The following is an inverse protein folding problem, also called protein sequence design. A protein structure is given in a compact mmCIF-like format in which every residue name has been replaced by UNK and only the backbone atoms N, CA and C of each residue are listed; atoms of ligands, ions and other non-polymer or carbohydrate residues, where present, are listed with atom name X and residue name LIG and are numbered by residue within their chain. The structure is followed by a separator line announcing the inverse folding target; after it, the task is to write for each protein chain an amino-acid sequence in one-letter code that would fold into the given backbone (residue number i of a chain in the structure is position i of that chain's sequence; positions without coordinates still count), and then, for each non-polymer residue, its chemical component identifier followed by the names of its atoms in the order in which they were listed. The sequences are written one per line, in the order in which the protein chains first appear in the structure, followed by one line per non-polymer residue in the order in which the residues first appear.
data_IF_275704925013
#
_entry.id   IF_275704925013
#
_cell.length_a   1.000
_cell.length_b   1.000
_cell.length_c   1.000
_cell.angle_alpha   90.00
_cell.angle_beta   90.00
_cell.angle_gamma   90.00
#
_symmetry.space_group_name_H-M   'P 1'
#
loop_
_entity.id
_entity.type
_entity.pdbx_description
1 polymer ?
#
# COMPACT_ATOMS: atom_id res chain seq x y z
N UNK A 1 -11.52 -8.43 5.99
CA UNK A 1 -10.58 -7.93 5.26
C UNK A 1 -10.28 -6.44 5.45
N UNK A 2 -9.85 -5.93 6.41
CA UNK A 2 -9.46 -4.72 5.47
C UNK A 2 -7.65 -4.91 6.25
N UNK A 3 -7.04 -5.88 6.97
CA UNK A 3 -6.09 -5.81 7.39
C UNK A 3 -5.17 -7.00 6.76
N UNK A 4 -6.05 -7.35 6.28
CA UNK A 4 -5.31 -9.20 5.70
C UNK A 4 -4.52 -8.96 4.19
N UNK A 5 -3.59 -9.59 3.85
CA UNK A 5 -2.83 -9.34 2.22
C UNK A 5 -3.07 -10.24 1.45
N UNK A 6 -3.54 -10.75 0.34
CA UNK A 6 -3.67 -11.66 -0.50
C UNK A 6 -3.12 -11.75 -1.96
N UNK A 7 -2.89 -12.61 -2.16
CA UNK A 7 -1.84 -12.63 -3.42
C UNK A 7 -2.79 -12.31 -4.57
N UNK A 8 -2.11 -11.13 -5.46
CA UNK A 8 -2.56 -10.70 -6.44
C UNK A 8 -1.55 -11.69 -7.62
N UNK A 9 -0.39 -12.11 -7.33
CA UNK A 9 0.72 -13.15 -8.50
C UNK A 9 1.21 -11.88 -8.78
N UNK A 10 2.35 -12.44 -9.53
CA UNK A 10 3.71 -11.43 -9.89
C UNK A 10 3.29 -10.82 -11.45
N UNK A 11 2.43 -11.77 -12.34
CA UNK A 11 2.28 -11.09 -13.47
C UNK A 11 1.52 -9.19 -13.19
N UNK A 12 0.27 -8.74 -12.10
CA UNK A 12 -0.12 -7.98 -12.45
C UNK A 12 1.13 -6.53 -12.20
N UNK A 13 1.78 -7.13 -11.25
CA UNK A 13 2.77 -6.42 -10.90
C UNK A 13 3.97 -5.82 -11.67
N UNK A 14 4.43 -7.21 -12.49
CA UNK A 14 5.13 -6.87 -13.37
C UNK A 14 4.71 -6.37 -14.74
N UNK A 15 2.90 -5.92 -14.82
CA UNK A 15 2.80 -5.09 -15.69
C UNK A 15 2.93 -3.49 -15.13
N UNK A 16 3.32 -2.95 -14.21
CA UNK A 16 2.91 -2.15 -13.94
C UNK A 16 4.08 -0.86 -14.81
N UNK A 17 4.09 0.10 -15.30
CA UNK A 17 4.91 0.62 -16.22
C UNK A 17 5.95 1.25 -15.43
N UNK A 18 5.26 2.35 -15.22
CA UNK A 18 6.67 2.91 -13.71
C UNK A 18 6.53 2.66 -12.00
N UNK A 19 7.37 1.91 -11.51
CA UNK A 19 7.30 0.81 -10.40
C UNK A 19 6.90 2.35 -9.13
N UNK A 20 7.71 3.40 -9.39
CA UNK A 20 7.56 4.50 -8.35
C UNK A 20 6.24 5.03 -8.11
N UNK A 21 5.67 5.15 -9.54
CA UNK A 21 4.49 6.20 -9.35
C UNK A 21 3.44 5.15 -10.25
N UNK A 22 2.56 4.32 -9.78
CA UNK A 22 1.67 2.93 -10.46
C UNK A 22 0.37 4.21 -11.08
N UNK A 23 -0.23 4.17 -11.73
CA UNK A 23 -1.76 4.71 -12.39
C UNK A 23 -2.83 4.09 -11.46
N UNK A 24 -3.96 4.42 -11.51
CA UNK A 24 -5.04 4.13 -10.77
C UNK A 24 -5.30 2.64 -11.59
N UNK A 25 -5.03 2.34 -12.44
CA UNK A 25 -5.66 1.45 -13.24
C UNK A 25 -5.14 0.18 -13.20
N UNK A 26 -3.29 0.16 -13.43
CA UNK A 26 -2.73 -0.88 -12.80
C UNK A 26 -2.98 -1.15 -11.16
N UNK A 27 -3.37 -0.29 -10.24
CA UNK A 27 -3.57 -0.58 -9.22
C UNK A 27 -4.94 -1.49 -8.72
N UNK A 28 -5.94 -1.06 -9.48
CA UNK A 28 -7.15 -1.63 -9.90
C UNK A 28 -7.00 -3.14 -10.02
N UNK A 29 -6.07 -3.15 -11.53
CA UNK A 29 -5.81 -4.62 -12.03
C UNK A 29 -5.17 -5.65 -10.74
N UNK A 30 -4.24 -4.98 -9.79
CA UNK A 30 -3.60 -5.64 -8.81
C UNK A 30 -4.53 -5.99 -7.95
N UNK A 31 -5.32 -4.96 -7.54
CA UNK A 31 -6.57 -5.19 -6.37
C UNK A 31 -7.68 -6.23 -6.98
N UNK A 32 -7.90 -6.19 -8.04
CA UNK A 32 -8.71 -7.31 -8.37
C UNK A 32 -7.81 -8.39 -8.25
N UNK A 33 -6.93 -8.57 -9.01
CA UNK A 33 -6.12 -9.98 -8.84
C UNK A 33 -6.06 -10.65 -7.37
N UNK A 34 -5.90 -9.76 -6.16
CA UNK A 34 -5.44 -9.74 -5.17
C UNK A 34 -6.89 -10.48 -3.90
N UNK A 35 -8.22 -9.81 -4.72
CA UNK A 35 -9.82 -10.10 -4.26
C UNK A 35 -10.14 -11.60 -4.90
N UNK A 36 -9.66 -11.64 -5.99
CA UNK A 36 -9.87 -13.11 -6.45
C UNK A 36 -8.94 -13.95 -6.24
N UNK A 37 -8.36 -13.91 -5.82
CA UNK A 37 -7.24 -14.78 -5.65
C UNK A 37 -8.17 -15.83 -4.20
N UNK A 38 -7.99 -17.22 -4.61
CA UNK A 38 -8.27 -18.22 -3.60
C UNK A 38 -7.45 -18.27 -1.77
N UNK A 39 -6.35 -17.33 -2.21
CA UNK A 39 -5.54 -17.13 -1.17
C UNK A 39 -5.24 -16.39 -0.40
N UNK A 40 -6.17 -16.23 0.78
CA UNK A 40 -5.82 -15.13 1.36
C UNK A 40 -4.73 -15.80 2.35
N UNK A 41 -3.79 -14.65 2.58
CA UNK A 41 -2.43 -15.26 3.10
C UNK A 41 -2.01 -14.57 4.69
N UNK A 42 -2.24 -13.56 5.19
CA UNK A 42 -2.05 -13.02 6.23
C UNK A 42 -2.31 -11.84 6.93
N UNK A 43 -3.60 -12.66 8.11
CA UNK A 43 -4.23 -11.55 9.18
C UNK A 43 -3.03 -11.12 10.07
N UNK A 44 -1.71 -10.77 9.79
CA UNK A 44 -1.13 -10.42 10.93
C UNK A 44 -0.23 -8.60 10.69
N UNK A 45 -1.19 -8.07 9.35
CA UNK A 45 -0.52 -6.77 8.80
C UNK A 45 -1.11 -5.88 9.86
N UNK A 46 0.02 -5.33 10.63
CA UNK A 46 0.11 -3.86 11.29
C UNK A 46 -0.09 -4.85 12.91
N UNK A 47 0.17 -6.14 13.03
CA UNK A 47 0.14 -6.40 15.03
C UNK A 47 1.59 -7.13 15.35
N UNK A 48 2.32 -6.75 14.80
CA UNK A 48 4.03 -7.11 15.13
C UNK A 48 4.34 -5.87 15.10
N UNK A 49 4.65 -4.95 16.12
CA UNK A 49 5.44 -3.75 15.88
C UNK A 49 6.78 -3.76 15.83
N UNK A 50 7.11 -4.90 16.60
CA UNK A 50 8.96 -5.11 15.86
C UNK A 50 9.39 -5.82 15.06
N UNK A 51 8.53 -5.75 14.52
CA UNK A 51 9.04 -6.96 13.19
C UNK A 51 9.28 -6.17 11.91
N UNK A 52 10.26 -6.17 11.40
CA UNK A 52 11.27 -5.76 10.38
C UNK A 52 10.42 -5.76 8.73
N UNK A 53 9.35 -6.11 8.82
CA UNK A 53 8.77 -6.30 7.54
C UNK A 53 7.68 -5.06 7.07
N UNK A 54 7.36 -4.75 5.93
CA UNK A 54 6.88 -3.17 5.47
C UNK A 54 5.03 -4.13 5.65
N UNK A 55 4.93 -5.20 5.62
CA UNK A 55 3.75 -5.88 5.79
C UNK A 55 3.15 -5.84 7.52
N UNK A 56 4.29 -5.70 7.72
CA UNK A 56 3.66 -5.98 9.43
C UNK A 56 3.78 -4.86 10.80
N UNK A 57 4.69 -4.46 10.04
CA UNK A 57 5.12 -3.17 11.08
C UNK A 57 4.83 -1.37 10.70
N UNK A 58 4.97 -1.44 9.03
CA UNK A 58 4.48 -0.74 8.48
C UNK A 58 4.20 -0.31 7.41
N UNK A 59 3.41 0.77 6.45
CA UNK A 59 2.77 0.85 5.29
C UNK A 59 3.58 1.63 3.95
N UNK A 60 3.20 1.22 2.72
CA UNK A 60 3.59 2.23 1.57
C UNK A 60 2.68 2.91 0.95
N UNK A 61 2.78 3.87 0.42
CA UNK A 61 2.02 5.02 -0.40
C UNK A 61 1.85 4.32 -1.95
N UNK A 62 1.85 3.39 -2.29
CA UNK A 62 1.51 3.31 -3.79
C UNK A 62 0.19 2.78 -3.84
N UNK A 63 -0.77 2.66 -2.89
CA UNK A 63 -2.23 3.00 -3.21
C UNK A 63 -2.78 3.84 -1.86
N UNK A 64 -4.14 5.05 -2.54
CA UNK A 64 -4.08 5.55 -1.71
C UNK A 64 -4.59 5.27 -0.28
N UNK A 65 -5.04 5.82 0.78
CA UNK A 65 -5.54 5.60 2.20
C UNK A 65 -7.02 4.54 2.13
N UNK A 66 -6.84 3.85 2.96
CA UNK A 66 -8.43 2.94 3.02
C UNK A 66 -8.84 2.43 1.18
N UNK A 67 -7.79 2.43 0.60
CA UNK A 67 -7.87 1.70 -0.70
C UNK A 67 -8.87 1.05 -0.88
N UNK A 68 -9.87 0.52 -1.62
CA UNK A 68 -11.03 -0.02 -1.97
C UNK A 68 -10.73 -2.09 -1.93
N UNK A 69 -9.30 -1.86 -2.60
CA UNK A 69 -8.95 -3.48 -2.47
C UNK A 69 -8.41 -3.49 -1.29
N UNK A 70 -7.95 -5.32 -0.94
CA UNK A 70 -7.45 -5.62 0.05
C UNK A 70 -5.68 -5.51 -0.33
N UNK A 71 -4.84 -5.34 0.60
CA UNK A 71 -4.09 -5.30 0.29
C UNK A 71 -3.29 -6.69 -0.36
N UNK A 72 -2.14 -6.40 -1.27
CA UNK A 72 -2.07 -7.23 -2.39
C UNK A 72 -0.51 -7.50 -2.54
N UNK A 73 -0.08 -8.60 -2.01
CA UNK A 73 1.09 -9.53 -2.84
C UNK A 73 1.74 -10.00 -3.75
N UNK A 74 2.83 -10.15 -4.05
CA UNK A 74 3.42 -10.86 -5.28
C UNK A 74 3.49 -12.81 -4.83
N UNK A 75 4.00 -13.19 -5.56
CA UNK A 75 4.09 -14.68 -5.16
C UNK A 75 5.33 -14.98 -4.17
N UNK A 76 6.48 -14.68 -4.09
CA UNK A 76 7.36 -14.16 -3.04
C UNK A 76 7.02 -14.36 -1.73
N UNK A 77 7.64 -14.89 -1.15
CA UNK A 77 7.72 -15.19 0.71
C UNK A 77 6.92 -15.47 1.49
N UNK A 78 6.07 -16.44 1.88
CA UNK A 78 4.45 -16.39 1.23
C UNK A 78 3.88 -14.87 1.87
N UNK A 79 2.90 -15.15 1.10
CA UNK A 79 2.74 -13.43 1.16
C UNK A 79 2.66 -12.20 0.29
N UNK A 80 4.01 -12.33 -0.45
CA UNK A 80 4.61 -11.55 -1.35
C UNK A 80 4.81 -9.60 -0.55
N UNK A 81 4.98 -9.72 0.65
CA UNK A 81 5.08 -8.50 1.15
C UNK A 81 5.90 -8.63 2.39
N UNK A 82 6.91 -9.13 2.47
CA UNK A 82 7.84 -8.83 3.05
C UNK A 82 8.78 -8.26 2.47
N UNK A 83 10.18 -8.63 3.15
CA UNK A 83 11.45 -7.70 2.47
C UNK A 83 11.86 -7.40 0.93
N UNK A 84 11.51 -8.47 0.63
CA UNK A 84 11.40 -9.59 -0.96
C UNK A 84 10.58 -9.22 -1.97
N UNK A 85 9.56 -9.32 -1.47
CA UNK A 85 8.12 -8.84 -2.47
C UNK A 85 7.86 -8.25 -2.82
N UNK A 86 6.93 -7.63 -4.00
CA UNK A 86 5.88 -6.94 -4.31
C UNK A 86 4.93 -7.20 -3.21
N UNK A 87 4.35 -5.27 -3.18
CA UNK A 87 3.31 -5.58 -2.20
C UNK A 87 2.82 -4.29 -2.36
N UNK A 88 1.02 -4.13 -1.96
CA UNK A 88 0.69 -2.69 -2.07
C UNK A 88 0.21 -2.75 -0.50
N UNK A 89 0.21 -2.23 0.38
CA UNK A 89 0.09 -1.96 1.90
C UNK A 89 -0.46 -0.67 2.12
N UNK A 90 -1.52 -0.32 1.60
CA UNK A 90 -1.88 1.09 1.57
C UNK A 90 -2.38 1.50 3.62
N UNK A 91 -2.17 2.35 4.05
CA UNK A 91 -2.71 2.65 5.76
C UNK A 91 -4.17 2.59 5.09
N UNK A 92 -4.95 2.42 6.51
CA UNK A 92 -6.20 2.03 6.66
C UNK A 92 -6.34 2.51 8.61
N UNK A 93 -7.90 2.67 8.25
CA UNK A 93 -8.50 3.29 9.45
C UNK A 93 -10.16 3.02 9.26
N UNK A 94 -10.45 2.16 10.75
CA UNK A 94 -11.87 2.29 11.15
C UNK A 94 -12.27 3.36 10.87
N UNK A 95 -11.83 4.70 11.10
CA UNK A 95 -12.42 6.02 10.77
C UNK A 95 -12.71 6.66 9.84
N UNK A 96 -14.39 7.20 9.24
CA UNK A 96 -14.67 7.73 8.46
C UNK A 96 -13.49 8.86 7.49
N UNK A 97 -13.32 8.62 6.26
CA UNK A 97 -12.72 9.94 5.37
C UNK A 97 -11.54 9.91 5.49
N UNK A 98 -10.47 9.58 6.57
CA UNK A 98 -9.11 9.40 5.90
C UNK A 98 -8.03 8.18 7.57
N UNK A 99 -7.10 8.72 7.25
CA UNK A 99 -5.99 8.29 8.22
C UNK A 99 -5.06 9.34 8.90
N UNK A 100 -4.26 9.37 9.94
CA UNK A 100 -3.59 9.85 10.63
C UNK A 100 -2.31 9.14 10.35
N UNK A 101 -1.08 9.56 9.87
CA UNK A 101 0.05 9.63 9.49
C UNK A 101 1.18 10.27 10.49
N UNK A 102 1.96 9.66 11.02
CA UNK A 102 3.56 10.83 11.11
C UNK A 102 4.36 10.58 9.86
N UNK A 103 5.24 12.05 9.68
CA UNK A 103 5.36 12.54 8.56
C UNK A 103 7.07 11.95 9.35
N UNK A 104 8.02 11.95 8.52
CA UNK A 104 9.60 12.06 8.75
C UNK A 104 10.67 12.98 9.33
N UNK A 105 9.35 14.40 9.77
CA UNK A 105 9.73 15.15 10.53
C UNK A 105 9.28 15.31 11.89
N UNK A 106 8.19 13.85 12.38
CA UNK A 106 7.86 13.84 13.52
C UNK A 106 6.54 14.62 13.96
N UNK A 107 6.19 15.14 12.37
CA UNK A 107 4.65 15.91 12.36
C UNK A 107 3.75 14.76 11.86
N UNK A 108 2.24 15.18 12.66
CA UNK A 108 1.19 14.15 12.47
C UNK A 108 0.14 14.72 11.55
N UNK A 109 -0.17 14.40 10.54
CA UNK A 109 -1.09 14.75 9.25
C UNK A 109 -2.45 13.80 9.30
N UNK A 110 -3.28 14.38 9.40
CA UNK A 110 -4.62 13.73 8.60
C UNK A 110 -4.36 13.22 7.06
N UNK A 111 -4.52 12.50 6.44
CA UNK A 111 -4.55 12.64 5.14
C UNK A 111 -5.63 11.81 4.46
N UNK A 112 -6.52 12.77 3.78
CA UNK A 112 -7.89 12.25 3.53
C UNK A 112 -7.84 10.81 2.28
N UNK A 113 -8.50 10.22 2.40
CA UNK A 113 -8.97 9.18 1.31
C UNK A 113 -8.74 9.51 0.17
N UNK A 114 -9.70 10.94 -0.43
CA UNK A 114 -9.59 11.55 -1.77
C UNK A 114 -8.37 12.27 -2.48
N UNK A 115 -7.16 11.86 -1.29
CA UNK A 115 -6.34 12.57 -2.00
C UNK A 115 -5.63 12.16 -3.37
N UNK A 116 -5.11 12.61 -4.58
CA UNK A 116 -4.57 12.75 -5.77
C UNK A 116 -3.44 11.54 -4.97
N UNK A 117 -3.72 10.54 -5.63
CA UNK A 117 -2.91 9.30 -5.91
C UNK A 117 -1.28 9.61 -6.08
N UNK A 118 -0.86 10.82 -7.47
CA UNK A 118 0.07 10.94 -7.32
C UNK A 118 1.07 11.18 -6.56
N UNK A 119 0.12 12.86 -5.61
CA UNK A 119 0.36 13.54 -4.39
C UNK A 119 0.89 12.50 -3.49
N UNK A 120 0.23 11.61 -3.20
CA UNK A 120 0.11 10.53 -1.63
C UNK A 120 1.45 9.65 -2.06
N UNK A 121 1.37 9.12 -3.65
CA UNK A 121 2.75 8.44 -3.98
C UNK A 121 4.61 9.35 -3.59
N UNK A 122 4.02 10.69 -4.05
CA UNK A 122 5.24 11.73 -3.58
C UNK A 122 4.95 11.80 -2.26
N UNK A 123 4.11 11.56 -1.26
CA UNK A 123 4.26 11.52 -0.04
C UNK A 123 5.68 10.85 0.43
N UNK A 124 5.55 9.44 0.06
CA UNK A 124 5.99 8.34 0.59
C UNK A 124 7.99 8.14 -0.41
N UNK A 125 7.73 9.10 -1.25
CA UNK A 125 8.99 9.48 -2.06
C UNK A 125 10.45 10.13 -1.41
N UNK A 126 11.40 9.96 -0.95
CA UNK A 126 12.21 10.14 -0.36
C UNK A 126 13.17 11.51 -1.27
N UNK A 127 12.98 11.65 -2.18
CA UNK A 127 13.44 12.12 -3.13
C UNK A 127 13.56 11.70 -5.06
N UNK A 128 12.15 12.27 -5.18
CA UNK A 128 11.78 12.38 -6.31
C UNK A 128 12.03 14.27 -6.68
N UNK A 129 12.44 15.32 -5.95
CA UNK A 129 13.12 16.45 -6.26
C UNK A 129 11.18 17.17 -6.62
N UNK A 130 10.02 16.78 -6.46
CA UNK A 130 9.24 17.07 -6.72
C UNK A 130 7.99 18.35 -5.98
N UNK A 131 7.68 18.90 -6.00
CA UNK A 131 6.62 20.46 -5.14
C UNK A 131 5.52 18.93 -4.81
N UNK A 132 5.31 19.07 -4.08
CA UNK A 132 4.10 18.40 -3.49
C UNK A 132 2.74 19.40 -3.36
N UNK A 133 1.86 18.87 -3.61
CA UNK A 133 0.48 19.21 -3.70
C UNK A 133 -0.25 19.75 -2.72
N UNK A 134 -1.60 20.03 -2.20
CA UNK A 134 -2.00 19.93 -1.18
C UNK A 134 -2.63 19.15 -0.85
N UNK A 135 -2.14 18.30 0.92
CA UNK A 135 -2.65 17.35 1.37
C UNK A 135 -3.09 17.17 2.57
#
# INVERSE_FOLDING_TARGET
FPFDIFYAGDGPFNSVVNKDFATSAELDAIGSAAKNSPQGILSANGTLPLWYAASQSAFNTAAPPNWKWPSAGGNCCPGGSHDWGNGIIPPRSLHSGGVNVVLGDGSVKFIRDSIDILTFQRLGSRSDGQPLGDY
#
